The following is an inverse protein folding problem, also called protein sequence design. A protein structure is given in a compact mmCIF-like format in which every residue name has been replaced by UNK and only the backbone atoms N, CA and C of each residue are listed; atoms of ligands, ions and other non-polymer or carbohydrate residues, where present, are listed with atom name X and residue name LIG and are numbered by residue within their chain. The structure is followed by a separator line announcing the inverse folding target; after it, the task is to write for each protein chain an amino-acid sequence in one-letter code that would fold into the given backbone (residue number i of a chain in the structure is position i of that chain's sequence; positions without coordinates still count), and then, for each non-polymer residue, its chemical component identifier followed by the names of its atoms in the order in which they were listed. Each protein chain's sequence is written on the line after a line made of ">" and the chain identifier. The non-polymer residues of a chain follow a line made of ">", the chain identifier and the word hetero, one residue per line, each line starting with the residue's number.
data_IF_473936143221
#
_entry.id   IF_473936143221
#
_cell.length_a   1.000
_cell.length_b   1.000
_cell.length_c   1.000
_cell.angle_alpha   90.00
_cell.angle_beta   90.00
_cell.angle_gamma   90.00
#
_symmetry.space_group_name_H-M   'P 1'
#
loop_
_entity.id
_entity.type
_entity.pdbx_description
1 polymer ?
#
# COMPACT_ATOMS: atom_id res chain seq x y z
N UNK A 1 -15.54 -13.43 -7.51
CA UNK A 1 -14.41 -14.57 -7.76
C UNK A 1 -13.85 -13.45 -6.24
N UNK A 2 -13.13 -12.65 -6.51
CA UNK A 2 -12.38 -11.96 -5.52
C UNK A 2 -13.55 -11.06 -5.11
N UNK A 3 -14.50 -10.62 -3.86
CA UNK A 3 -14.88 -9.69 -3.57
C UNK A 3 -14.53 -8.00 -2.83
N UNK A 4 -13.36 -8.57 -2.10
CA UNK A 4 -12.59 -7.61 -1.15
C UNK A 4 -11.00 -7.87 -2.09
N UNK A 5 -10.10 -6.85 -1.83
CA UNK A 5 -8.75 -7.19 -2.20
C UNK A 5 -8.17 -6.47 -0.54
N UNK A 6 -6.74 -6.51 -1.19
CA UNK A 6 -6.16 -5.77 -0.38
C UNK A 6 -4.56 -5.36 -0.56
N UNK A 7 -3.99 -4.48 -0.94
CA UNK A 7 -3.20 -3.48 -1.32
C UNK A 7 -2.53 -3.13 0.12
N UNK A 8 -1.32 -4.48 0.66
CA UNK A 8 -0.14 -4.17 1.46
C UNK A 8 0.49 -2.97 1.11
N UNK A 9 1.13 -2.69 2.23
CA UNK A 9 2.07 -1.30 2.21
C UNK A 9 3.34 -1.99 1.63
N UNK A 10 4.42 -1.23 1.40
CA UNK A 10 5.65 -1.41 0.73
C UNK A 10 6.35 -0.02 0.37
N UNK A 11 5.87 0.89 -0.21
CA UNK A 11 6.34 2.10 -0.50
C UNK A 11 6.82 1.65 -2.25
N UNK A 12 7.93 2.09 -2.54
CA UNK A 12 7.87 1.56 -3.98
C UNK A 12 7.97 0.13 -4.84
N UNK A 13 8.31 -0.63 -3.59
CA UNK A 13 7.68 -2.08 -3.93
C UNK A 13 6.53 -2.42 -4.35
N UNK A 14 5.79 -1.46 -3.95
CA UNK A 14 3.64 -1.79 -4.72
C UNK A 14 3.63 -1.70 -6.01
N UNK A 15 4.97 -1.23 -6.84
CA UNK A 15 4.84 -1.41 -8.36
C UNK A 15 4.81 -2.77 -8.72
N UNK A 16 5.02 -3.34 -8.01
CA UNK A 16 4.88 -5.09 -8.32
C UNK A 16 3.35 -5.14 -7.92
N UNK A 17 2.84 -4.77 -7.17
CA UNK A 17 1.06 -4.87 -7.22
C UNK A 17 0.42 -4.31 -8.26
N UNK A 18 1.22 -3.23 -8.71
CA UNK A 18 0.66 -2.71 -9.76
C UNK A 18 0.87 -3.16 -11.36
N UNK A 19 1.70 -4.19 -11.29
CA UNK A 19 1.69 -4.71 -12.81
C UNK A 19 1.24 -5.72 -12.23
N UNK A 20 1.20 -6.23 -11.32
CA UNK A 20 0.45 -8.00 -10.70
C UNK A 20 -1.21 -7.58 -10.79
N UNK A 21 -1.97 -6.60 -10.55
CA UNK A 21 -3.51 -6.16 -10.65
C UNK A 21 -3.49 -6.01 -12.09
N UNK A 22 -3.10 -5.12 -12.67
CA UNK A 22 -3.08 -4.82 -14.41
C UNK A 22 -3.01 -6.21 -15.57
N UNK A 23 -2.64 -6.91 -14.32
CA UNK A 23 -2.21 -8.34 -15.34
C UNK A 23 -3.71 -8.83 -15.13
N UNK A 24 -3.94 -9.34 -13.61
CA UNK A 24 -4.78 -10.20 -12.94
C UNK A 24 -6.54 -9.70 -13.27
N UNK A 25 -6.86 -8.43 -12.84
CA UNK A 25 -7.86 -7.94 -12.88
C UNK A 25 -9.01 -8.11 -14.54
N UNK A 26 -8.12 -7.89 -15.19
CA UNK A 26 -8.89 -7.76 -16.31
C UNK A 26 -9.12 -9.24 -16.58
N UNK A 27 -8.47 -10.04 -16.87
CA UNK A 27 -8.37 -11.64 -17.18
C UNK A 27 -9.68 -12.38 -16.13
N UNK A 28 -9.65 -11.89 -14.95
CA UNK A 28 -10.91 -12.55 -13.97
C UNK A 28 -12.22 -11.75 -14.04
N UNK A 29 -12.26 -10.59 -14.35
CA UNK A 29 -13.15 -9.25 -14.86
C UNK A 29 -13.59 -8.96 -13.45
N UNK A 30 -12.09 -8.65 -12.72
CA UNK A 30 -12.60 -8.86 -11.39
C UNK A 30 -13.05 -7.27 -10.77
N UNK A 31 -14.33 -7.26 -10.17
CA UNK A 31 -14.99 -5.72 -9.55
C UNK A 31 -15.21 -5.93 -7.92
N UNK A 32 -14.02 -5.80 -7.30
CA UNK A 32 -14.32 -5.98 -6.02
C UNK A 32 -15.35 -4.81 -5.50
N UNK A 33 -15.93 -4.98 -4.58
CA UNK A 33 -16.64 -4.41 -3.68
C UNK A 33 -15.81 -3.31 -2.79
N UNK A 34 -14.71 -3.92 -2.03
CA UNK A 34 -13.87 -3.06 -0.78
C UNK A 34 -13.02 -3.60 -1.65
N UNK A 35 -11.85 -2.33 -1.16
CA UNK A 35 -10.41 -2.66 -1.57
C UNK A 35 -9.53 -1.97 -0.26
N UNK A 36 -8.88 -2.94 0.45
CA UNK A 36 -8.53 -2.01 1.89
C UNK A 36 -6.84 -2.27 1.60
N UNK A 37 -6.33 -0.74 1.77
CA UNK A 37 -5.06 -0.16 1.26
C UNK A 37 -4.01 0.70 2.59
N UNK A 38 -2.63 0.22 2.46
CA UNK A 38 -2.13 1.27 3.68
C UNK A 38 -1.27 1.86 2.40
N UNK A 39 -0.27 2.74 3.45
CA UNK A 39 0.59 3.41 2.59
C UNK A 39 0.83 3.69 1.11
N UNK A 40 2.27 3.12 0.90
CA UNK A 40 2.01 3.09 -0.79
C UNK A 40 1.14 2.32 -1.38
N UNK A 41 0.54 0.82 -0.68
CA UNK A 41 -0.79 0.04 -1.23
C UNK A 41 -1.81 0.90 -1.35
N UNK A 42 -1.93 1.93 -0.11
CA UNK A 42 -3.21 2.89 -0.75
C UNK A 42 -3.11 3.90 -1.69
N UNK A 43 -2.26 4.39 -1.85
CA UNK A 43 -1.86 4.82 -3.22
C UNK A 43 -1.85 4.47 -4.59
N UNK A 44 -1.55 2.96 -4.16
CA UNK A 44 -1.39 2.34 -5.96
C UNK A 44 -3.10 1.73 -6.20
N UNK A 45 -3.52 1.35 -5.18
CA UNK A 45 -4.85 1.31 -5.29
C UNK A 45 -5.95 2.54 -5.60
N UNK A 46 -5.71 3.64 -5.23
CA UNK A 46 -6.22 5.10 -6.04
C UNK A 46 -5.94 5.08 -7.46
N UNK A 47 -4.42 5.49 -7.18
CA UNK A 47 -3.84 5.31 -8.70
C UNK A 47 -4.27 4.04 -9.92
N UNK A 48 -4.68 2.63 -9.78
CA UNK A 48 -5.35 1.98 -10.94
C UNK A 48 -6.96 1.92 -10.90
N UNK A 49 -7.09 2.96 -10.07
CA UNK A 49 -9.01 3.49 -10.79
C UNK A 49 -8.58 4.58 -10.92
N UNK A 50 -7.90 5.99 -11.17
CA UNK A 50 -8.09 7.48 -11.47
C UNK A 50 -6.57 7.28 -12.91
N UNK A 51 -5.82 6.65 -12.98
CA UNK A 51 -4.65 7.19 -13.74
C UNK A 51 -4.15 5.76 -14.53
N UNK A 52 -3.25 6.08 -15.17
CA UNK A 52 -2.57 4.74 -16.45
C UNK A 52 -1.29 4.57 -15.18
N UNK A 53 -1.12 3.09 -15.07
CA UNK A 53 0.16 3.22 -14.23
C UNK A 53 1.36 3.68 -15.28
N UNK A 54 1.61 3.55 -17.14
CA UNK A 54 2.60 3.73 -17.50
C UNK A 54 2.47 5.13 -17.53
N UNK A 55 1.76 6.12 -17.47
CA UNK A 55 2.11 7.34 -17.66
C UNK A 55 2.48 8.13 -15.64
N UNK A 56 1.90 7.35 -14.71
CA UNK A 56 2.80 7.70 -13.43
C UNK A 56 3.86 6.87 -13.25
N UNK A 57 4.69 5.75 -14.04
CA UNK A 57 6.03 5.49 -13.82
C UNK A 57 6.96 6.98 -14.49
N UNK A 58 6.31 7.53 -15.88
CA UNK A 58 7.14 8.12 -16.38
C UNK A 58 7.44 9.09 -15.51
N UNK A 59 6.12 10.05 -15.08
CA UNK A 59 6.28 10.93 -13.82
C UNK A 59 7.27 11.02 -13.06
N UNK A 60 7.33 9.37 -11.91
CA UNK A 60 7.77 9.72 -11.56
C UNK A 60 9.12 9.03 -11.58
N UNK A 61 9.64 8.78 -12.69
CA UNK A 61 10.89 9.14 -13.62
C UNK A 61 11.60 10.07 -13.77
N UNK A 62 10.93 11.35 -14.12
CA UNK A 62 11.17 12.07 -14.41
C UNK A 62 11.37 13.31 -13.05
N UNK A 63 10.31 12.97 -12.47
CA UNK A 63 10.59 13.85 -11.03
C UNK A 63 11.66 13.27 -10.03
N UNK A 64 12.15 12.45 -9.99
CA UNK A 64 13.30 11.44 -9.55
C UNK A 64 14.62 11.76 -10.26
N UNK A 65 14.54 12.22 -11.67
CA UNK A 65 15.50 12.29 -12.37
C UNK A 65 16.73 13.11 -11.68
N UNK A 66 16.31 13.81 -10.90
CA UNK A 66 17.26 15.25 -10.48
C UNK A 66 17.61 14.94 -8.69
N UNK A 67 16.90 14.12 -8.19
CA UNK A 67 16.84 12.81 -6.83
C UNK A 67 18.19 12.22 -6.10
N UNK A 68 19.44 12.65 -6.54
CA UNK A 68 20.43 11.66 -6.77
C UNK A 68 20.98 11.40 -5.30
N UNK A 69 19.94 11.92 -3.96
CA UNK A 69 20.30 11.36 -2.76
C UNK A 69 19.11 11.00 -1.58
N UNK A 70 19.29 9.47 -0.98
CA UNK A 70 17.86 9.67 -0.20
C UNK A 70 17.96 10.42 0.96
N UNK A 71 19.24 10.92 1.70
CA UNK A 71 19.38 12.00 2.34
C UNK A 71 20.30 12.95 2.38
N UNK A 72 19.94 14.11 2.07
CA UNK A 72 20.82 15.15 2.28
C UNK A 72 21.41 16.44 3.52
N UNK A 73 22.37 15.56 4.19
CA UNK A 73 22.59 15.74 5.66
C UNK A 73 23.28 16.88 5.61
N UNK A 74 23.56 18.02 4.83
CA UNK A 74 24.27 19.07 4.38
C UNK A 74 22.72 20.36 5.46
N UNK A 75 21.83 19.81 4.83
CA UNK A 75 20.21 20.41 4.85
C UNK A 75 20.29 20.73 6.51
N UNK A 76 20.53 19.67 7.47
CA UNK A 76 20.86 20.27 9.17
C UNK A 76 20.97 20.98 8.95
N UNK A 77 21.85 22.27 8.49
CA UNK A 77 22.53 23.37 8.89
C UNK A 77 21.29 24.56 8.43
N UNK A 78 20.64 24.16 7.62
CA UNK A 78 19.91 25.71 6.66
C UNK A 78 18.31 25.30 7.34
N UNK A 79 18.32 26.19 7.90
CA UNK A 79 16.61 26.90 8.27
C UNK A 79 15.61 26.44 7.29
N UNK A 80 14.34 25.32 7.33
CA UNK A 80 13.30 25.36 6.64
C UNK A 80 14.03 24.39 5.37
N UNK A 81 15.08 23.75 5.31
CA UNK A 81 15.22 22.32 4.44
C UNK A 81 15.48 21.16 4.72
N UNK A 82 14.42 20.10 4.63
CA UNK A 82 14.34 18.54 5.14
C UNK A 82 15.39 17.88 4.55
N UNK A 83 16.35 17.08 5.71
CA UNK A 83 17.23 15.89 5.27
C UNK A 83 16.99 14.83 4.57
N UNK A 84 15.72 14.56 4.61
CA UNK A 84 14.62 14.11 3.47
C UNK A 84 13.79 14.44 3.00
N UNK A 85 14.00 14.17 1.43
CA UNK A 85 13.32 15.02 0.39
C UNK A 85 11.95 13.90 0.06
N UNK A 86 11.89 12.89 0.49
CA UNK A 86 10.55 11.96 0.55
C UNK A 86 9.31 12.16 0.29
N UNK A 87 8.87 13.35 1.73
CA UNK A 87 7.36 14.19 1.79
C UNK A 87 7.55 14.75 0.87
N UNK A 88 7.90 15.49 0.37
CA UNK A 88 7.72 16.96 -0.39
C UNK A 88 7.67 16.15 -1.72
N UNK A 89 8.45 15.21 -2.05
CA UNK A 89 8.30 14.94 -3.94
C UNK A 89 7.08 13.81 -3.78
N UNK A 90 6.93 13.23 -2.69
CA UNK A 90 5.83 12.39 -2.51
C UNK A 90 3.89 12.97 -2.27
N UNK A 91 4.22 14.32 -1.81
CA UNK A 91 2.95 15.28 -1.29
C UNK A 91 2.65 15.90 -2.88
N UNK A 92 3.80 16.07 -3.64
CA UNK A 92 3.90 16.87 -5.13
C UNK A 92 2.93 15.65 -6.15
N UNK A 93 3.65 14.41 -6.08
CA UNK A 93 3.29 13.42 -6.84
C UNK A 93 2.04 12.86 -6.75
N UNK A 94 1.52 12.65 -5.19
CA UNK A 94 0.13 12.70 -5.30
C UNK A 94 -0.99 13.78 -6.03
N UNK A 95 -0.66 14.82 -5.54
CA UNK A 95 -1.14 16.21 -6.04
C UNK A 95 -1.70 15.81 -7.87
N UNK A 96 -0.25 15.70 -8.18
CA UNK A 96 -0.05 15.91 -9.96
C UNK A 96 -0.71 14.69 -10.19
N UNK A 97 -0.57 13.59 -9.89
CA UNK A 97 -1.23 12.22 -10.21
C UNK A 97 -2.65 12.45 -10.40
N UNK A 98 -3.24 12.69 -9.10
CA UNK A 98 -4.61 12.69 -8.90
C UNK A 98 -5.43 13.93 -9.32
N UNK A 99 -4.81 15.33 -9.34
CA UNK A 99 -5.25 16.27 -9.70
C UNK A 99 -6.72 16.73 -10.66
N UNK A 100 -5.64 15.83 -11.94
CA UNK A 100 -7.28 15.98 -12.75
C UNK A 100 -7.80 14.72 -13.11
N UNK A 101 -7.73 13.48 -12.38
CA UNK A 101 -8.09 12.59 -12.30
C UNK A 101 -9.26 12.48 -11.53
N UNK A 102 -9.50 12.97 -9.98
CA UNK A 102 -9.69 12.79 -8.95
C UNK A 102 -11.06 12.41 -8.84
N UNK A 103 -12.00 13.07 -9.97
CA UNK A 103 -13.51 12.80 -10.19
C UNK A 103 -13.65 11.35 -10.48
N UNK A 104 -12.69 10.73 -10.93
CA UNK A 104 -12.69 8.92 -11.69
C UNK A 104 -12.72 8.37 -10.34
N UNK A 105 -12.37 8.45 -8.72
CA UNK A 105 -12.65 7.93 -7.80
C UNK A 105 -13.92 7.61 -6.94
N UNK A 106 -14.66 8.62 -7.41
CA UNK A 106 -16.21 8.34 -7.06
C UNK A 106 -16.78 7.33 -7.74
N UNK A 107 -16.26 7.02 -9.01
CA UNK A 107 -16.54 5.53 -9.39
C UNK A 107 -16.00 4.32 -9.38
N UNK A 108 -15.09 4.42 -8.58
CA UNK A 108 -14.04 3.28 -8.26
C UNK A 108 -14.74 2.61 -7.02
N UNK A 109 -14.47 1.19 -6.91
CA UNK A 109 -14.97 0.59 -5.72
C UNK A 109 -14.43 1.09 -3.84
N UNK A 110 -15.05 0.93 -3.14
CA UNK A 110 -15.18 1.49 -1.65
C UNK A 110 -13.49 1.06 -1.47
N UNK A 111 -12.60 2.28 -1.71
CA UNK A 111 -10.96 2.08 -1.09
C UNK A 111 -11.10 2.22 0.21
N UNK A 112 -10.55 1.60 1.45
CA UNK A 112 -10.36 2.10 3.01
C UNK A 112 -8.66 2.24 2.92
N UNK A 113 -8.55 3.62 3.62
CA UNK A 113 -7.08 3.97 3.66
C UNK A 113 -6.77 3.43 5.49
N UNK A 114 -6.13 3.22 5.77
CA UNK A 114 -5.99 2.70 7.23
C UNK A 114 -4.75 3.44 7.12
N UNK A 115 -4.60 4.40 8.73
CA UNK A 115 -3.51 5.02 9.27
C UNK A 115 -3.46 4.46 10.89
N UNK A 116 -2.83 4.60 11.67
CA UNK A 116 -2.30 4.36 12.93
C UNK A 116 -2.31 5.77 13.71
N UNK A 117 -3.12 5.51 14.60
CA UNK A 117 -3.53 6.39 15.90
C UNK A 117 -1.98 6.11 16.89
N UNK A 118 -1.40 6.98 17.36
CA UNK A 118 -0.52 6.55 18.33
C UNK A 118 -1.13 6.77 19.98
N UNK A 119 -0.70 6.00 21.13
CA UNK A 119 -1.11 5.67 22.26
C UNK A 119 -1.22 7.23 22.74
N UNK A 120 -2.71 7.50 23.39
CA UNK A 120 -2.88 8.31 24.40
C UNK A 120 -2.15 8.82 25.39
N UNK A 121 -1.65 8.10 25.99
CA UNK A 121 -0.28 8.17 27.34
C UNK A 121 0.52 8.11 26.98
N UNK A 122 0.94 7.98 25.75
CA UNK A 122 2.97 8.23 25.92
C UNK A 122 2.68 9.72 24.91
N UNK A 123 3.94 10.73 25.24
CA UNK A 123 3.83 11.57 24.67
C UNK A 123 4.05 11.23 22.72
N UNK A 124 3.84 12.48 21.99
CA UNK A 124 4.16 11.81 20.34
C UNK A 124 5.62 11.17 19.73
N UNK A 125 6.63 11.92 20.82
CA UNK A 125 7.78 11.91 20.24
C UNK A 125 8.33 10.26 20.45
N UNK A 126 7.78 9.98 21.74
CA UNK A 126 7.95 8.40 22.24
C UNK A 126 6.86 7.37 22.02
N UNK A 127 6.09 7.80 21.51
CA UNK A 127 5.17 6.97 20.56
C UNK A 127 5.67 6.82 18.91
N UNK A 128 6.19 7.78 18.60
CA UNK A 128 6.82 7.29 17.17
C UNK A 128 8.10 6.43 17.49
N UNK A 129 8.86 6.94 18.51
CA UNK A 129 10.20 5.79 18.53
C UNK A 129 9.69 4.41 18.90
N UNK A 130 8.76 4.24 19.81
CA UNK A 130 8.30 2.78 20.55
C UNK A 130 7.62 2.02 18.83
N UNK A 131 6.98 2.82 18.10
CA UNK A 131 6.14 2.47 16.98
C UNK A 131 7.27 2.13 16.01
N UNK A 132 8.14 2.64 15.85
CA UNK A 132 9.61 2.46 15.04
C UNK A 132 10.02 1.10 15.65
N UNK A 133 10.32 1.27 16.30
CA UNK A 133 11.33 0.02 17.44
C UNK A 133 10.33 -1.51 17.13
N UNK A 134 8.94 -1.35 17.38
CA UNK A 134 7.96 -2.53 17.65
C UNK A 134 8.07 -2.81 15.86
N UNK A 135 8.10 -2.08 14.91
CA UNK A 135 7.74 -2.32 13.37
C UNK A 135 8.76 -2.98 13.05
N UNK A 136 9.78 -2.07 13.09
CA UNK A 136 11.83 -2.70 12.90
C UNK A 136 11.75 -4.27 13.74
N UNK A 137 11.54 -4.58 14.87
CA UNK A 137 11.65 -6.08 15.38
C UNK A 137 10.58 -6.71 14.77
N UNK A 138 9.54 -6.63 14.80
CA UNK A 138 8.43 -7.67 13.84
C UNK A 138 8.77 -7.98 12.04
N UNK A 139 9.22 -6.92 11.79
CA UNK A 139 9.81 -6.53 10.24
C UNK A 139 11.08 -7.95 9.56
N UNK A 140 11.98 -7.28 10.84
CA UNK A 140 13.16 -7.90 10.73
C UNK A 140 13.86 -9.18 11.34
N UNK A 141 12.81 -9.41 12.54
CA UNK A 141 12.92 -10.37 13.50
C UNK A 141 11.92 -11.81 13.43
N UNK A 142 10.83 -11.01 13.68
CA UNK A 142 9.62 -12.04 13.69
C UNK A 142 9.10 -12.44 12.52
N UNK A 143 9.60 -11.66 11.27
CA UNK A 143 8.50 -11.56 9.77
C UNK A 143 7.23 -12.24 10.03
N UNK A 144 6.51 -11.65 10.89
CA UNK A 144 4.99 -11.97 10.72
C UNK A 144 4.63 -11.58 9.33
N UNK A 145 3.04 -12.25 8.57
CA UNK A 145 2.59 -11.93 7.92
C UNK A 145 1.74 -10.58 8.75
N UNK A 146 0.76 -10.58 9.83
CA UNK A 146 0.14 -10.03 10.73
C UNK A 146 1.13 -9.40 11.94
N UNK A 147 1.62 -7.95 12.08
CA UNK A 147 2.26 -7.36 13.61
C UNK A 147 1.12 -7.69 14.73
N UNK A 148 1.37 -7.90 15.65
CA UNK A 148 0.89 -7.43 17.05
C UNK A 148 1.32 -6.22 17.86
N UNK A 149 2.69 -6.25 17.87
CA UNK A 149 3.27 -5.56 18.89
C UNK A 149 2.62 -3.94 18.68
N UNK A 150 2.60 -3.46 17.49
CA UNK A 150 2.10 -2.62 17.80
C UNK A 150 0.54 -2.38 18.35
N UNK A 151 -0.37 -2.64 17.60
CA UNK A 151 -1.64 -3.18 19.10
C UNK A 151 -1.37 -3.11 20.33
N UNK A 152 -0.61 -4.38 20.68
CA UNK A 152 -0.12 -4.47 22.32
C UNK A 152 0.38 -2.92 22.67
N UNK A 153 1.31 -2.49 22.36
CA UNK A 153 1.94 -1.21 22.70
C UNK A 153 0.59 0.07 23.03
N UNK A 154 -0.55 -0.33 22.51
CA UNK A 154 -2.23 0.71 22.18
C UNK A 154 -2.20 1.41 20.98
N UNK A 155 -1.06 0.95 19.95
CA UNK A 155 -1.45 1.98 18.64
C UNK A 155 -3.21 1.56 17.73
N UNK A 156 -3.63 2.29 17.68
CA UNK A 156 -4.76 1.64 17.20
C UNK A 156 -5.38 2.00 15.52
N UNK A 157 -5.46 0.95 14.93
CA UNK A 157 -6.18 1.23 13.39
C UNK A 157 -7.13 2.16 13.48
N UNK A 158 -7.14 3.20 12.27
CA UNK A 158 -8.38 3.75 11.19
C UNK A 158 -8.19 3.26 10.47
N UNK A 159 -9.66 2.91 9.72
CA UNK A 159 -10.04 2.82 8.12
C UNK A 159 -10.53 4.26 7.90
N UNK A 160 -10.20 5.12 6.51
CA UNK A 160 -11.11 6.07 6.02
C UNK A 160 -11.34 5.83 4.93
N UNK A 161 -12.34 5.94 4.00
CA UNK A 161 -12.71 5.81 2.40
C UNK A 161 -12.15 7.13 1.92
N UNK A 162 -11.47 6.47 0.66
CA UNK A 162 -11.21 7.82 -0.35
C UNK A 162 -12.11 8.30 -0.54
N UNK A 163 -13.64 8.01 -1.21
CA UNK A 163 -14.46 8.47 -1.72
C UNK A 163 -14.66 9.81 -0.56
N UNK A 164 -14.66 9.52 0.89
CA UNK A 164 -14.95 10.38 1.82
C UNK A 164 -13.89 11.88 1.64
N UNK A 165 -12.51 11.89 0.83
CA UNK A 165 -12.18 13.28 0.38
C UNK A 165 -12.84 13.85 -0.95
N UNK A 166 -12.61 15.14 -0.27
CA UNK A 166 -14.00 16.27 -1.22
C UNK A 166 -12.82 16.90 -2.31
N UNK A 167 -11.40 17.29 -2.17
CA UNK A 167 -10.75 17.56 -2.69
C UNK A 167 -9.37 16.86 -2.95
N UNK A 168 -8.59 17.12 -3.90
CA UNK A 168 -7.24 16.13 -4.30
C UNK A 168 -6.12 16.40 -3.11
N UNK A 169 -6.02 17.53 -2.54
CA UNK A 169 -5.75 17.57 -1.49
C UNK A 169 -5.79 17.04 -0.24
N UNK A 170 -7.03 16.85 0.15
CA UNK A 170 -7.39 15.99 1.28
C UNK A 170 -6.59 14.55 1.28
N UNK A 171 -7.14 14.01 -0.43
CA UNK A 171 -6.74 12.38 -0.76
C UNK A 171 -5.53 12.27 0.06
N UNK A 172 -4.85 13.44 -0.70
CA UNK A 172 -2.75 13.19 -0.63
C UNK A 172 -3.15 12.99 0.83
N UNK A 173 -3.29 14.43 1.43
CA UNK A 173 -3.05 14.28 3.29
C UNK A 173 -3.24 12.98 3.98
N UNK A 174 -4.92 12.20 3.20
CA UNK A 174 -4.73 10.85 3.92
C UNK A 174 -4.21 10.18 3.47
N UNK A 175 -3.80 9.53 2.13
CA UNK A 175 -2.41 8.92 1.96
C UNK A 175 -1.16 9.08 2.43
N UNK A 176 -0.72 10.52 2.93
CA UNK A 176 0.62 11.02 3.51
C UNK A 176 0.41 10.46 4.81
N UNK A 177 -0.53 10.24 5.64
CA UNK A 177 -0.85 9.88 6.74
C UNK A 177 -0.67 9.07 6.69
N UNK A 178 -0.97 8.10 6.05
CA UNK A 178 -1.20 6.42 5.96
C UNK A 178 0.35 5.99 5.45
N UNK A 179 1.70 6.61 5.13
CA UNK A 179 2.45 6.73 4.90
C UNK A 179 3.38 7.47 6.16
N UNK A 180 3.11 7.64 7.09
CA UNK A 180 3.69 8.70 7.66
C UNK A 180 4.58 7.97 8.88
N UNK A 181 5.89 7.71 8.16
CA UNK A 181 7.03 7.20 8.54
C UNK A 181 8.38 7.84 9.25
N UNK A 182 8.88 8.81 9.94
CA UNK A 182 9.40 9.97 10.37
C UNK A 182 10.75 8.68 10.61
N UNK A 183 11.67 8.93 9.92
CA UNK A 183 12.43 10.78 9.71
C UNK A 183 12.46 11.11 8.03
N UNK A 184 11.53 10.16 7.33
CA UNK A 184 11.65 10.65 5.73
C UNK A 184 10.02 11.35 5.61
N UNK A 185 9.16 11.21 6.24
CA UNK A 185 7.94 12.15 6.67
C UNK A 185 8.19 12.96 8.34
N UNK A 186 7.82 14.22 8.07
CA UNK A 186 7.39 14.96 8.90
C UNK A 186 6.09 14.09 9.89
N UNK A 187 5.88 14.11 11.29
CA UNK A 187 4.43 13.65 11.84
C UNK A 187 3.69 14.83 11.39
N UNK A 188 2.74 13.54 10.85
CA UNK A 188 1.56 14.42 10.39
C UNK A 188 0.36 14.18 11.75
N UNK A 189 -0.24 14.83 11.55
CA UNK A 189 -1.69 15.22 12.16
C UNK A 189 -3.26 14.89 11.83
N UNK A 190 -3.86 14.42 12.55
CA UNK A 190 -5.26 13.92 12.37
C UNK A 190 -6.00 14.75 13.35
N UNK A 191 -7.03 15.33 12.93
CA UNK A 191 -7.98 15.67 14.46
C UNK A 191 -7.09 16.70 15.24
N UNK A 192 -5.67 17.13 15.11
CA UNK A 192 -5.05 17.49 16.01
C UNK A 192 -4.12 16.74 16.66
N UNK A 193 -4.28 15.19 16.49
CA UNK A 193 -3.64 14.14 17.48
C UNK A 193 -2.58 13.85 16.36
N UNK A 194 -1.41 12.92 16.25
CA UNK A 194 -0.69 12.31 15.80
C UNK A 194 -0.86 11.32 15.23
N UNK A 195 -0.86 11.15 13.94
CA UNK A 195 -0.40 9.52 13.28
C UNK A 195 0.44 9.35 12.66
N UNK A 196 0.61 7.92 13.01
CA UNK A 196 1.68 6.99 11.73
C UNK A 196 1.33 6.24 10.66
N UNK A 197 2.06 6.17 9.70
CA UNK A 197 1.67 4.69 9.12
C UNK A 197 1.02 3.76 9.38
N UNK A 198 0.13 3.38 8.66
CA UNK A 198 -0.72 2.49 9.09
C UNK A 198 0.11 0.86 9.33
N UNK A 199 1.09 0.68 8.75
CA UNK A 199 2.12 -0.20 9.16
C UNK A 199 2.39 -0.82 10.71
N UNK A 200 2.28 0.54 11.42
CA UNK A 200 2.57 0.14 12.86
C UNK A 200 1.77 -0.78 13.24
N UNK A 201 0.38 -0.91 12.62
CA UNK A 201 -0.50 -1.72 13.33
C UNK A 201 -0.58 -3.18 12.86
N UNK A 202 -0.80 -3.18 11.22
CA UNK A 202 -0.75 -3.66 10.25
C UNK A 202 -0.21 -3.39 8.93
N UNK A 203 0.64 -3.85 8.28
CA UNK A 203 0.93 -3.59 6.92
C UNK A 203 0.11 -4.33 5.76
N UNK A 204 -0.95 -5.53 6.40
CA UNK A 204 -1.52 -6.13 5.56
C UNK A 204 -3.33 -6.02 6.11
N UNK A 205 -3.69 -4.60 5.71
CA UNK A 205 -5.16 -4.14 6.33
C UNK A 205 -6.19 -4.95 6.12
N UNK A 206 -6.02 -6.55 6.44
CA UNK A 206 -7.27 -6.91 6.43
C UNK A 206 -8.58 -6.88 7.31
N UNK A 207 -7.79 -6.15 8.31
CA UNK A 207 -9.35 -5.36 9.29
C UNK A 207 -9.93 -4.48 8.74
N UNK A 208 -9.58 -3.75 7.26
CA UNK A 208 -10.13 -2.93 6.49
C UNK A 208 -11.55 -2.93 5.76
N UNK A 209 -11.42 -4.86 5.68
CA UNK A 209 -12.28 -5.20 4.88
C UNK A 209 -13.31 -5.49 5.60
N UNK A 210 -14.82 -6.16 4.85
CA UNK A 210 -16.16 -6.54 5.89
C UNK A 210 -16.40 -7.72 6.08
N UNK A 211 -16.08 -8.18 7.32
CA UNK A 211 -16.32 -9.30 7.72
C UNK A 211 -16.82 -10.37 7.11
N UNK A 212 -17.83 -10.66 6.19
CA UNK A 212 -18.86 -11.03 5.18
C UNK A 212 -17.91 -12.25 4.37
N UNK A 213 -18.66 -13.45 4.34
CA UNK A 213 -18.34 -14.57 4.34
C UNK A 213 -18.28 -14.31 2.42
N UNK A 214 -17.06 -14.78 2.13
CA UNK A 214 -16.67 -14.51 0.92
C UNK A 214 -14.87 -14.52 0.32
N UNK A 215 -14.21 -14.57 -0.59
CA UNK A 215 -12.92 -14.66 -1.05
C UNK A 215 -12.05 -13.29 -1.27
N UNK A 216 -11.31 -13.03 -0.77
CA UNK A 216 -10.32 -12.19 -0.55
C UNK A 216 -9.16 -12.07 -0.96
N UNK A 217 -8.52 -11.00 -1.83
CA UNK A 217 -7.46 -11.20 -3.00
C UNK A 217 -6.05 -10.36 -1.73
N UNK A 218 -4.90 -10.98 -1.78
CA UNK A 218 -4.19 -10.18 -0.38
C UNK A 218 -3.00 -9.80 -1.42
N UNK A 219 -2.65 -9.15 -1.64
CA UNK A 219 -1.21 -8.81 -2.79
C UNK A 219 -0.11 -8.31 -0.85
N UNK A 220 1.04 -8.60 -0.97
CA UNK A 220 1.81 -8.67 0.04
C UNK A 220 3.01 -8.01 -1.20
N UNK A 221 3.64 -6.96 -0.53
CA UNK A 221 4.98 -6.61 -1.33
C UNK A 221 6.21 -7.35 -0.88
N UNK A 222 6.64 -7.70 -0.18
CA UNK A 222 7.63 -8.75 0.65
C UNK A 222 7.19 -10.04 0.66
N UNK A 223 8.41 -10.90 0.51
CA UNK A 223 8.37 -12.64 0.91
C UNK A 223 8.70 -12.65 2.51
N UNK A 224 7.50 -13.61 2.15
CA UNK A 224 7.39 -14.65 4.31
C UNK A 224 7.58 -16.12 3.55
N UNK A 225 8.14 -16.54 4.72
CA UNK A 225 8.60 -17.65 4.51
C UNK A 225 7.43 -18.75 4.48
N UNK A 226 6.76 -18.76 3.02
CA UNK A 226 5.53 -19.50 2.78
C UNK A 226 5.47 -19.17 1.62
N UNK A 227 4.75 -20.34 0.72
CA UNK A 227 4.43 -20.50 -0.30
C UNK A 227 3.80 -19.01 -1.24
N UNK A 228 4.24 -19.20 -2.63
CA UNK A 228 4.32 -17.94 -3.31
C UNK A 228 2.96 -17.31 -3.08
N UNK A 229 1.63 -18.04 -3.22
CA UNK A 229 0.24 -18.62 -3.02
C UNK A 229 0.12 -18.83 -1.84
N UNK A 230 -0.95 -18.82 -1.03
CA UNK A 230 -1.45 -19.70 0.34
C UNK A 230 -2.61 -18.92 0.90
N UNK A 231 -3.57 -19.84 1.33
CA UNK A 231 -5.08 -19.71 1.75
C UNK A 231 -4.79 -19.82 3.05
N UNK A 232 -5.48 -18.18 3.80
CA UNK A 232 -5.80 -18.73 5.24
C UNK A 232 -7.29 -18.57 4.78
N UNK A 233 -7.85 -19.19 6.19
CA UNK A 233 -9.16 -19.35 6.01
C UNK A 233 -9.70 -18.19 7.53
N UNK A 234 -10.21 -17.76 8.00
CA UNK A 234 -10.84 -16.54 8.85
C UNK A 234 -12.63 -16.80 8.97
N UNK A 235 -12.85 -17.17 9.36
CA UNK A 235 -14.33 -17.62 9.97
C UNK A 235 -14.40 -18.22 8.64
N UNK A 236 -15.53 -17.58 7.99
CA UNK A 236 -16.03 -17.99 6.26
C UNK A 236 -15.46 -17.51 5.48
N UNK A 237 -14.14 -16.08 5.87
CA UNK A 237 -13.82 -15.60 4.75
C UNK A 237 -12.80 -16.45 4.17
N UNK A 238 -12.26 -16.98 2.93
CA UNK A 238 -10.95 -17.15 2.39
C UNK A 238 -10.27 -16.16 1.80
N UNK A 239 -8.87 -15.82 2.63
CA UNK A 239 -8.16 -14.79 2.50
C UNK A 239 -6.86 -16.02 1.32
N UNK A 240 -7.09 -15.96 -0.19
CA UNK A 240 -5.86 -15.80 -0.67
C UNK A 240 -4.54 -14.94 -1.22
N UNK A 241 -3.67 -14.75 0.05
CA UNK A 241 -2.24 -14.13 0.01
C UNK A 241 -1.30 -14.48 -1.07
N UNK A 242 -0.94 -13.74 -2.30
CA UNK A 242 -0.20 -13.45 -3.09
C UNK A 242 1.14 -12.89 -2.83
N UNK A 243 2.51 -13.45 -3.21
CA UNK A 243 3.22 -12.64 -3.22
C UNK A 243 4.70 -12.15 -3.78
N UNK A 244 5.49 -11.58 -4.03
CA UNK A 244 6.29 -12.00 -5.44
C UNK A 244 7.18 -13.32 -5.35
N UNK A 245 7.43 -13.79 -6.75
CA UNK A 245 8.18 -14.68 -6.62
C UNK A 245 9.63 -14.53 -6.00
N UNK A 246 10.37 -13.32 -6.24
CA UNK A 246 11.26 -13.13 -6.16
C UNK A 246 11.66 -12.17 -5.27
N UNK A 247 13.15 -11.37 -4.73
CA UNK A 247 13.29 -10.10 -4.00
C UNK A 247 12.36 -9.05 -5.37
N UNK A 248 11.84 -7.95 -5.17
CA UNK A 248 11.44 -6.51 -5.55
C UNK A 248 12.57 -5.84 -5.71
N UNK A 249 13.07 -6.19 -7.24
CA UNK A 249 14.29 -5.39 -7.37
C UNK A 249 14.42 -3.48 -6.98
N UNK A 250 13.53 -3.14 -6.16
CA UNK A 250 13.69 -1.58 -5.50
C UNK A 250 13.22 -1.58 -4.36
N UNK A 251 13.58 -1.00 -3.36
CA UNK A 251 14.01 -0.62 -2.06
C UNK A 251 12.56 0.37 -1.45
N UNK A 252 11.76 0.22 -0.44
CA UNK A 252 10.87 1.18 -0.44
C UNK A 252 10.49 2.58 -0.15
N UNK A 253 12.46 3.01 0.25
CA UNK A 253 12.36 4.54 0.42
C UNK A 253 13.32 4.67 -0.44
N UNK A 254 13.78 4.00 -1.63
CA UNK A 254 14.82 4.67 -2.21
C UNK A 254 14.52 5.23 -3.83
N UNK A 255 14.50 6.33 -3.72
CA UNK A 255 13.92 7.98 -4.43
C UNK A 255 15.48 8.37 -5.41
N UNK A 256 16.09 7.39 -5.21
CA UNK A 256 17.84 7.83 -6.57
C UNK A 256 18.14 6.70 -7.30
N UNK A 257 16.66 5.59 -7.54
CA UNK A 257 16.77 4.71 -8.51
C UNK A 257 15.43 4.52 -9.26
N UNK A 258 14.75 5.22 -9.94
CA UNK A 258 13.60 5.66 -10.93
C UNK A 258 13.47 4.05 -11.90
N UNK A 259 14.57 4.21 -12.35
CA UNK A 259 14.83 3.36 -13.33
C UNK A 259 14.23 1.87 -12.94
N UNK A 260 14.39 1.47 -11.61
CA UNK A 260 14.07 -0.17 -10.98
C UNK A 260 12.36 0.08 -10.56
N UNK A 261 11.87 0.70 -10.84
CA UNK A 261 10.39 0.85 -10.84
C UNK A 261 9.78 -0.09 -11.86
N UNK A 262 10.57 -0.18 -13.33
CA UNK A 262 9.65 -0.67 -14.25
C UNK A 262 10.04 -2.58 -14.42
N UNK A 263 11.08 -2.75 -13.40
CA UNK A 263 11.23 -4.05 -13.51
C UNK A 263 11.00 -4.47 -12.10
N UNK A 264 10.73 -4.09 -11.23
CA UNK A 264 9.42 -4.21 -9.95
C UNK A 264 7.95 -4.36 -10.98
N UNK A 265 7.20 -3.54 -11.50
CA UNK A 265 5.98 -3.64 -12.35
C UNK A 265 6.33 -5.03 -13.10
N UNK A 266 7.42 -5.08 -13.95
CA UNK A 266 7.71 -6.10 -14.62
C UNK A 266 7.46 -7.48 -14.04
N UNK A 267 8.34 -7.58 -12.69
CA UNK A 267 8.25 -8.44 -11.82
C UNK A 267 6.49 -9.20 -11.04
N UNK A 268 5.80 -8.20 -11.67
CA UNK A 268 4.40 -8.29 -11.26
C UNK A 268 3.65 -8.41 -12.19
N UNK A 269 3.91 -8.15 -13.46
CA UNK A 269 3.03 -8.71 -14.66
C UNK A 269 3.49 -10.51 -14.96
N UNK A 270 4.60 -10.33 -14.86
CA UNK A 270 5.17 -11.94 -14.70
C UNK A 270 4.38 -13.29 -13.71
N UNK A 271 3.98 -12.40 -12.65
CA UNK A 271 3.77 -13.24 -11.19
C UNK A 271 2.63 -12.88 -11.28
N UNK A 272 1.66 -12.27 -11.86
CA UNK A 272 0.18 -11.71 -12.36
C UNK A 272 -0.39 -13.43 -13.34
N UNK A 273 0.71 -13.42 -14.47
CA UNK A 273 0.16 -14.45 -15.49
C UNK A 273 0.22 -15.69 -15.03
N UNK A 274 1.57 -16.14 -14.03
CA UNK A 274 2.15 -17.17 -13.22
C UNK A 274 0.39 -17.95 -12.22
N UNK A 275 -0.15 -16.34 -11.31
CA UNK A 275 -1.11 -16.67 -10.48
C UNK A 275 -2.42 -16.95 -11.39
N UNK A 276 -2.50 -16.34 -12.74
CA UNK A 276 -3.92 -16.78 -13.43
C UNK A 276 -3.56 -18.72 -14.02
N UNK A 277 -2.34 -18.87 -14.15
CA UNK A 277 -2.17 -20.54 -14.35
C UNK A 277 -2.44 -21.20 -13.38
N UNK A 278 -2.02 -20.87 -12.32
CA UNK A 278 -2.06 -21.95 -10.92
C UNK A 278 -3.81 -21.63 -10.44
N UNK A 279 -4.46 -20.78 -10.56
CA UNK A 279 -5.57 -20.23 -10.03
C UNK A 279 -6.49 -21.24 -9.93
N UNK A 280 -6.83 -21.82 -10.86
CA UNK A 280 -7.56 -23.20 -11.15
C UNK A 280 -7.15 -23.99 -10.46
N UNK A 281 -6.20 -24.77 -10.00
CA UNK A 281 -5.71 -26.03 -9.27
C UNK A 281 -6.05 -25.26 -7.57
N UNK A 282 -6.47 -24.48 -7.57
CA UNK A 282 -7.15 -24.16 -5.87
C UNK A 282 -7.92 -24.13 -6.08
N UNK A 283 -9.23 -24.28 -6.67
CA UNK A 283 -10.41 -24.60 -6.73
C UNK A 283 -10.64 -23.24 -7.08
N UNK A 284 -10.22 -22.28 -7.82
CA UNK A 284 -10.86 -20.50 -8.46
C UNK A 284 -10.84 -20.81 -9.90
N UNK A 285 -11.61 -21.69 -10.29
CA UNK A 285 -12.38 -21.41 -11.28
C UNK A 285 -13.20 -20.23 -11.82
N UNK A 286 -12.55 -19.37 -13.15
CA UNK A 286 -13.28 -18.90 -13.50
C UNK A 286 -14.71 -19.00 -13.69
N UNK A 287 -15.93 -18.46 -13.16
CA UNK A 287 -16.93 -18.44 -13.31
C UNK A 287 -17.74 -18.08 -14.93
N UNK A 288 -17.32 -19.39 -15.69
CA UNK A 288 -18.22 -19.06 -16.93
C UNK A 288 -19.45 -19.00 -16.90
N UNK A 289 -20.56 -18.00 -16.58
CA UNK A 289 -22.13 -17.83 -16.91
C UNK A 289 -22.48 -19.01 -17.66
N UNK A 290 -22.71 -19.72 -16.92
CA UNK A 290 -23.73 -21.64 -16.87
C UNK A 290 -25.13 -20.13 -17.97
N UNK A 291 -25.24 -19.74 -18.91
CA UNK A 291 -26.31 -19.03 -19.61
C UNK A 291 -26.58 -20.34 -20.59
N UNK A 292 -27.01 -21.28 -19.99
CA UNK A 292 -27.51 -22.57 -21.02
C UNK A 292 -28.48 -23.34 -20.04
N UNK A 293 -29.65 -23.30 -20.06
CA UNK A 293 -30.70 -23.73 -19.75
C UNK A 293 -32.34 -23.18 -19.60
#
# INVERSE_FOLDING_TARGET
>A
MFDQVVFAGGGNRCWWQAGFWETVQPELALKPRVIGGISAGAATACMLYTRNSQWVMRYYEDVLRSNTKNAYWGNLLRRGASVFPHYRIYRQALLDIYGESFAQLASAPEIRIGVSHVPRWLGAHISVAAGLIAYNIEKHVRKTLHPTLGRTLGFRPEYLRAQDCVTVDALADLILQSSCTPPFTPVLRRDGKPVLDGDMVDNVPVDALDPSAGRVLVMVTRRYPRPQMFVVAHGEQQRLYVQPSSKVPISSWDYTQPALMRPAYELGRRDGEAFLRRLPQLGYTSGAVDAAA
#
